data_IF_969702165287
#
_entry.id   IF_969702165287
#
_cell.length_a   1.000
_cell.length_b   1.000
_cell.length_c   1.000
_cell.angle_alpha   90.00
_cell.angle_beta   90.00
_cell.angle_gamma   90.00
#
_symmetry.space_group_name_H-M   'P 1'
#
loop_
_entity.id
_entity.type
_entity.pdbx_description
1 polymer ?
#
# COMPACT_ATOMS: atom_id res chain seq x y z
N UNK A 1 -26.47 -10.41 -4.78
CA UNK A 1 -26.04 -8.90 -3.80
C UNK A 1 -24.37 -9.37 -3.32
N UNK A 2 -23.83 -8.25 -2.63
CA UNK A 2 -22.64 -8.52 -1.75
C UNK A 2 -22.90 -7.97 -0.60
N UNK A 3 -22.35 -8.07 0.17
CA UNK A 3 -21.93 -6.80 1.79
C UNK A 3 -20.56 -6.37 0.83
N UNK A 4 -21.00 -5.07 1.42
CA UNK A 4 -20.00 -3.59 1.38
C UNK A 4 -19.81 -2.92 2.68
N UNK A 5 -18.18 -2.22 3.12
CA UNK A 5 -18.24 -1.32 3.63
C UNK A 5 -18.72 0.01 2.56
N UNK A 6 -19.13 1.57 3.01
CA UNK A 6 -19.27 2.56 2.45
C UNK A 6 -19.58 3.66 3.17
N UNK A 7 -19.42 4.91 2.08
CA UNK A 7 -19.96 5.75 2.91
C UNK A 7 -20.82 6.77 1.88
N UNK A 8 -21.65 7.29 2.71
CA UNK A 8 -22.52 8.34 1.65
C UNK A 8 -22.07 10.11 1.76
N UNK A 9 -21.55 10.33 3.09
CA UNK A 9 -21.28 11.35 2.95
C UNK A 9 -19.89 11.12 3.45
N UNK A 10 -18.89 13.04 3.22
CA UNK A 10 -17.69 12.74 4.17
C UNK A 10 -17.62 13.23 5.52
N UNK A 11 -16.52 12.55 6.51
CA UNK A 11 -16.26 12.34 7.88
C UNK A 11 -15.38 11.71 7.92
N UNK A 12 -15.43 11.35 9.70
CA UNK A 12 -14.80 10.15 10.72
C UNK A 12 -15.43 9.31 10.21
N UNK A 13 -14.72 8.29 10.99
CA UNK A 13 -14.61 6.68 10.85
C UNK A 13 -15.96 5.92 10.65
N UNK A 14 -17.02 6.53 11.65
CA UNK A 14 -18.49 6.79 12.00
C UNK A 14 -19.35 6.37 11.08
N UNK A 15 -19.23 7.76 9.39
CA UNK A 15 -19.62 8.12 9.00
C UNK A 15 -20.18 6.27 7.37
N UNK A 16 -18.66 5.59 7.94
CA UNK A 16 -18.85 3.94 7.35
C UNK A 16 -19.69 3.06 7.50
N UNK A 17 -20.81 3.04 6.91
CA UNK A 17 -21.49 1.82 7.03
C UNK A 17 -21.48 0.46 6.29
N UNK A 18 -21.94 -0.84 6.88
CA UNK A 18 -22.12 -2.00 6.67
C UNK A 18 -23.27 -2.24 5.38
N UNK A 19 -23.08 -2.90 4.57
CA UNK A 19 -24.90 -3.12 3.72
C UNK A 19 -24.56 -3.83 2.55
N UNK A 20 -25.86 -3.94 1.60
CA UNK A 20 -25.53 -4.83 0.97
C UNK A 20 -25.63 -3.88 -0.68
N UNK A 21 -24.55 -4.38 -1.47
CA UNK A 21 -24.69 -4.29 -2.74
C UNK A 21 -25.19 -4.60 -4.13
N UNK A 22 -25.28 -4.35 -5.22
CA UNK A 22 -24.99 -5.30 -6.57
C UNK A 22 -23.50 -6.00 -6.56
N UNK A 23 -23.71 -6.85 -7.10
CA UNK A 23 -22.28 -7.46 -7.34
C UNK A 23 -21.93 -6.92 -8.89
N UNK A 24 -20.90 -6.29 -9.31
CA UNK A 24 -20.53 -5.40 -10.32
C UNK A 24 -20.98 -6.44 -11.52
N UNK A 25 -20.39 -6.34 -12.92
CA UNK A 25 -20.09 -6.98 -14.37
C UNK A 25 -18.77 -6.25 -14.71
N UNK A 26 -17.89 -7.52 -15.08
CA UNK A 26 -16.81 -6.45 -15.33
C UNK A 26 -17.35 -5.93 -16.81
N UNK A 27 -16.06 -4.67 -16.86
CA UNK A 27 -16.06 -4.15 -18.68
C UNK A 27 -15.34 -5.00 -19.51
N UNK A 28 -15.00 -4.96 -20.84
CA UNK A 28 -14.24 -5.80 -21.74
C UNK A 28 -12.88 -5.96 -20.75
N UNK A 29 -12.15 -4.92 -20.32
CA UNK A 29 -11.12 -4.92 -19.94
C UNK A 29 -10.59 -5.08 -18.16
N UNK A 30 -11.57 -5.31 -17.84
CA UNK A 30 -11.87 -5.49 -16.45
C UNK A 30 -12.30 -7.24 -15.61
N UNK A 31 -11.57 -7.54 -14.63
CA UNK A 31 -11.65 -8.68 -13.80
C UNK A 31 -13.00 -8.51 -12.76
N UNK A 32 -13.53 -9.69 -13.05
CA UNK A 32 -14.46 -9.49 -11.67
C UNK A 32 -13.54 -10.40 -10.53
N UNK A 33 -13.28 -10.07 -9.16
CA UNK A 33 -12.40 -10.58 -8.24
C UNK A 33 -13.17 -11.08 -6.97
N UNK A 34 -12.97 -11.82 -6.55
CA UNK A 34 -13.63 -12.44 -5.23
C UNK A 34 -12.52 -11.81 -4.19
N UNK A 35 -12.55 -11.05 -3.15
CA UNK A 35 -11.50 -10.35 -2.41
C UNK A 35 -11.77 -11.23 -0.61
N UNK A 36 -10.12 -12.21 -1.13
CA UNK A 36 -9.96 -12.43 0.16
C UNK A 36 -9.23 -12.13 1.39
N UNK A 37 -8.14 -10.92 1.33
CA UNK A 37 -7.95 -10.33 1.52
C UNK A 37 -7.92 -8.15 1.09
N UNK A 38 -7.93 -7.66 1.65
CA UNK A 38 -8.05 -5.79 1.88
C UNK A 38 -6.85 -5.34 2.88
N UNK A 39 -5.50 -4.64 2.10
CA UNK A 39 -5.15 -3.75 3.45
C UNK A 39 -5.47 -2.56 3.50
N UNK A 40 -5.14 -1.57 4.28
CA UNK A 40 -5.46 -0.18 4.50
C UNK A 40 -4.42 0.52 4.17
N UNK A 41 -4.68 1.55 3.87
CA UNK A 41 -3.64 2.73 3.33
C UNK A 41 -4.33 4.08 3.90
N UNK A 42 -3.50 5.36 4.18
CA UNK A 42 -3.45 6.12 4.57
C UNK A 42 -4.48 7.24 3.39
N UNK A 43 -4.11 6.95 2.36
CA UNK A 43 -5.26 7.57 1.24
C UNK A 43 -6.62 6.92 1.73
N UNK A 44 -6.99 5.95 2.16
CA UNK A 44 -8.16 5.41 2.48
C UNK A 44 -9.31 6.55 3.26
N UNK A 45 -8.55 6.94 4.04
CA UNK A 45 -9.43 7.76 5.47
C UNK A 45 -9.39 9.36 4.85
N UNK A 46 -7.76 9.76 4.19
CA UNK A 46 -8.07 10.53 3.17
C UNK A 46 -9.23 11.33 2.40
N UNK A 47 -9.09 10.32 1.27
CA UNK A 47 -10.45 10.38 0.64
C UNK A 47 -11.90 10.48 0.96
N UNK A 48 -12.14 9.68 2.11
CA UNK A 48 -13.21 9.81 2.94
C UNK A 48 -13.47 11.37 3.72
N UNK A 49 -12.61 11.41 4.55
CA UNK A 49 -12.20 12.67 5.46
C UNK A 49 -12.43 13.83 4.20
N UNK A 50 -11.91 13.92 3.07
CA UNK A 50 -12.25 14.74 1.61
C UNK A 50 -10.75 15.59 1.78
N UNK A 51 -9.53 14.88 2.23
CA UNK A 51 -8.78 15.89 2.16
C UNK A 51 -7.53 16.20 1.08
N UNK A 52 -7.80 15.35 -0.13
CA UNK A 52 -7.20 15.30 -1.32
C UNK A 52 -7.91 15.84 -2.45
N UNK A 53 -9.05 15.57 -2.88
CA UNK A 53 -9.63 16.01 -3.98
C UNK A 53 -11.36 15.69 -3.82
N UNK A 54 -12.22 16.34 -4.44
CA UNK A 54 -13.28 15.63 -4.27
C UNK A 54 -13.80 14.52 -5.10
N UNK A 55 -14.55 14.02 -4.87
CA UNK A 55 -15.03 12.50 -5.30
C UNK A 55 -16.47 12.05 -5.26
N UNK A 56 -17.25 11.65 -6.17
CA UNK A 56 -18.35 11.25 -6.22
C UNK A 56 -18.86 10.22 -5.20
N UNK A 57 -19.99 10.90 -4.12
CA UNK A 57 -20.61 9.47 -3.42
C UNK A 57 -21.86 8.60 -3.92
N UNK A 58 -21.90 7.75 -3.58
CA UNK A 58 -21.20 6.74 -2.57
C UNK A 58 -19.92 6.27 -3.05
N UNK A 59 -19.00 5.94 -2.16
CA UNK A 59 -18.24 4.99 -1.85
C UNK A 59 -17.82 4.04 -1.00
N UNK A 60 -17.78 3.06 -1.92
CA UNK A 60 -16.74 1.47 -1.35
C UNK A 60 -15.01 2.20 -0.92
N UNK A 61 -14.50 2.04 0.03
CA UNK A 61 -12.93 2.24 -0.08
C UNK A 61 -12.60 1.26 -0.04
N UNK A 62 -11.12 1.75 0.28
CA UNK A 62 -9.78 0.41 0.03
C UNK A 62 -9.30 0.47 -1.36
N UNK A 63 -7.96 0.08 -1.74
CA UNK A 63 -7.10 0.54 -2.90
C UNK A 63 -6.47 -1.13 -2.45
N UNK A 64 -6.27 -1.69 -1.99
CA UNK A 64 -5.06 -3.04 -1.88
C UNK A 64 -5.83 -3.94 -1.99
N UNK A 65 -6.04 -5.18 -2.78
CA UNK A 65 -6.55 -6.31 -2.04
C UNK A 65 -5.93 -7.73 -2.89
N UNK A 66 -6.13 -8.74 -2.44
CA UNK A 66 -5.68 -10.21 -2.78
C UNK A 66 -6.96 -11.05 -3.37
N UNK A 67 -7.05 -11.70 -4.02
CA UNK A 67 -8.10 -12.41 -4.41
C UNK A 67 -8.15 -13.37 -5.24
N UNK A 68 -9.52 -14.09 -6.32
CA UNK A 68 -9.50 -15.15 -6.78
C UNK A 68 -10.26 -14.46 -8.03
N UNK A 69 -9.67 -14.42 -9.03
CA UNK A 69 -10.69 -14.32 -10.53
C UNK A 69 -12.49 -14.97 -10.80
N UNK A 70 -13.27 -14.55 -10.68
CA UNK A 70 -14.22 -15.21 -11.12
C UNK A 70 -14.98 -14.88 -12.09
N UNK A 71 -14.34 -13.59 -12.99
CA UNK A 71 -15.40 -13.75 -14.10
C UNK A 71 -14.32 -12.57 -14.60
N UNK A 72 -14.19 -12.60 -16.23
CA UNK A 72 -13.74 -11.34 -16.97
C UNK A 72 -13.98 -11.03 -18.45
N UNK A 73 -13.82 -9.65 -18.78
CA UNK A 73 -14.29 -9.25 -19.61
C UNK A 73 -14.02 -9.95 -21.19
N UNK A 74 -13.96 -9.49 -22.45
CA UNK A 74 -13.54 -10.26 -23.41
C UNK A 74 -12.27 -9.81 -23.83
N UNK A 75 -11.71 -8.36 -23.76
CA UNK A 75 -10.05 -8.07 -23.45
C UNK A 75 -9.30 -8.27 -22.75
N UNK A 76 -9.50 -9.04 -22.18
CA UNK A 76 -8.43 -9.62 -20.56
C UNK A 76 -8.06 -10.80 -21.71
N UNK A 77 -6.59 -10.86 -21.79
CA UNK A 77 -5.83 -12.02 -21.93
C UNK A 77 -4.87 -12.44 -21.09
N UNK A 78 -4.16 -11.86 -20.09
CA UNK A 78 -3.18 -11.93 -19.08
C UNK A 78 -3.72 -12.55 -17.93
N UNK A 79 -5.07 -13.19 -17.58
CA UNK A 79 -5.16 -14.06 -16.87
C UNK A 79 -6.83 -14.42 -17.17
N UNK A 80 -6.91 -15.79 -16.50
CA UNK A 80 -8.26 -16.62 -16.24
C UNK A 80 -8.84 -16.34 -15.00
N UNK A 81 -9.95 -17.49 -15.29
CA UNK A 81 -11.04 -17.41 -13.97
C UNK A 81 -10.69 -18.67 -13.02
N UNK A 82 -10.07 -18.65 -11.93
CA UNK A 82 -9.46 -19.17 -10.99
C UNK A 82 -8.05 -18.61 -10.68
N UNK A 83 -7.57 -17.54 -11.12
CA UNK A 83 -6.43 -17.04 -11.47
C UNK A 83 -6.22 -16.40 -9.61
N UNK A 84 -5.48 -16.94 -8.70
CA UNK A 84 -4.94 -15.66 -7.38
C UNK A 84 -4.04 -14.78 -7.83
N UNK A 85 -4.56 -13.21 -8.12
CA UNK A 85 -3.72 -12.22 -8.05
C UNK A 85 -4.20 -11.29 -6.86
N UNK A 86 -3.37 -10.23 -6.95
CA UNK A 86 -3.16 -9.20 -5.85
C UNK A 86 -2.57 -7.95 -7.02
N UNK A 87 -3.02 -6.77 -6.48
CA UNK A 87 -2.85 -5.62 -6.89
C UNK A 87 -3.39 -4.20 -5.78
N UNK A 88 -3.01 -2.83 -6.65
CA UNK A 88 -3.73 -1.57 -6.13
C UNK A 88 -4.36 -1.38 -7.73
N UNK A 89 -6.38 -1.41 -7.23
CA UNK A 89 -6.71 -1.22 -7.91
C UNK A 89 -7.56 0.08 -8.76
N UNK A 90 -6.76 0.88 -7.61
CA UNK A 90 -7.06 2.40 -7.78
C UNK A 90 -5.87 3.20 -8.47
N UNK A 91 -5.61 3.40 -9.81
CA UNK A 91 -4.89 3.85 -10.62
C UNK A 91 -5.00 6.19 -9.82
N UNK A 92 -4.04 6.88 -9.47
CA UNK A 92 -4.46 7.79 -9.16
C UNK A 92 -4.19 8.74 -10.01
N UNK A 93 -3.28 8.36 -11.27
CA UNK A 93 -2.74 9.81 -12.37
C UNK A 93 -3.89 9.06 -13.56
N UNK A 94 -5.22 8.56 -13.61
CA UNK A 94 -5.68 7.98 -14.89
C UNK A 94 -6.75 9.38 -15.59
N UNK A 95 -6.81 9.43 -16.33
CA UNK A 95 -7.57 10.86 -16.48
C UNK A 95 -9.02 10.01 -16.39
N UNK A 96 -9.77 10.56 -15.50
CA UNK A 96 -11.45 11.02 -15.55
C UNK A 96 -11.65 10.46 -13.33
N UNK A 97 -12.74 9.72 -13.11
CA UNK A 97 -12.47 9.99 -11.31
C UNK A 97 -12.63 8.91 -11.02
N UNK A 98 -11.94 8.56 -9.61
CA UNK A 98 -11.57 7.47 -8.85
C UNK A 98 -12.22 6.54 -9.35
N UNK A 99 -12.16 4.96 -8.68
CA UNK A 99 -13.17 4.39 -8.37
C UNK A 99 -14.26 4.03 -7.27
N UNK A 100 -15.65 4.20 -7.59
CA UNK A 100 -16.73 4.44 -6.32
C UNK A 100 -16.40 2.58 -5.66
N UNK A 101 -16.11 1.72 -6.14
CA UNK A 101 -16.22 0.41 -5.97
C UNK A 101 -14.96 0.27 -5.59
N UNK A 102 -14.15 0.11 -4.23
CA UNK A 102 -12.85 0.15 -3.74
C UNK A 102 -12.83 -1.17 -3.23
N UNK A 103 -12.01 -2.29 -2.45
CA UNK A 103 -11.74 -3.22 -2.31
C UNK A 103 -12.45 -3.60 -0.89
N UNK A 104 -12.82 -3.45 -0.17
CA UNK A 104 -13.76 -3.28 0.90
C UNK A 104 -14.98 -3.58 0.65
N UNK A 105 -14.83 -4.64 -0.09
CA UNK A 105 -16.69 -5.63 -1.13
C UNK A 105 -16.45 -6.98 -1.24
N UNK A 106 -17.22 -8.12 -0.67
CA UNK A 106 -16.31 -9.25 -1.17
C UNK A 106 -16.68 -9.66 -2.52
N UNK A 107 -16.65 -8.21 -4.08
CA UNK A 107 -16.21 -8.64 -5.04
C UNK A 107 -16.07 -7.31 -5.26
N UNK A 108 -14.58 -6.76 -6.50
CA UNK A 108 -14.77 -5.74 -6.43
C UNK A 108 -14.17 -5.63 -8.21
N UNK A 109 -13.75 -4.70 -9.41
CA UNK A 109 -13.90 -4.75 -10.36
C UNK A 109 -12.45 -4.21 -10.68
N UNK A 110 -11.61 -4.52 -11.40
CA UNK A 110 -9.71 -4.20 -11.55
C UNK A 110 -9.69 -4.38 -12.62
N UNK A 111 -9.07 -3.28 -14.06
CA UNK A 111 -8.42 -3.05 -14.99
C UNK A 111 -7.31 -4.16 -14.79
N UNK A 112 -6.85 -5.35 -15.73
CA UNK A 112 -6.04 -6.45 -16.26
C UNK A 112 -4.47 -5.52 -16.05
N UNK A 113 -4.33 -4.55 -16.54
CA UNK A 113 -2.82 -3.67 -15.90
C UNK A 113 -2.18 -3.20 -14.39
N UNK A 114 -3.73 -3.33 -13.79
CA UNK A 114 -3.10 -3.00 -12.46
C UNK A 114 -2.98 -4.18 -11.48
N UNK A 115 -3.05 -5.50 -11.21
CA UNK A 115 -2.78 -6.64 -10.77
C UNK A 115 -1.91 -7.27 -11.20
N UNK A 116 -1.28 -8.18 -10.45
CA UNK A 116 -0.28 -9.53 -11.02
C UNK A 116 -0.53 -11.34 -10.24
N UNK A 117 -0.17 -11.89 -10.63
CA UNK A 117 -0.18 -13.14 -10.23
C UNK A 117 0.11 -13.57 -8.44
N UNK A 118 -0.16 -13.53 -7.39
CA UNK A 118 -0.20 -13.66 -6.36
C UNK A 118 1.36 -14.83 -6.23
N UNK A 119 2.48 -14.29 -5.12
CA UNK A 119 3.38 -15.15 -5.38
C UNK A 119 3.26 -16.29 -4.68
N UNK A 120 3.23 -17.72 -4.95
CA UNK A 120 2.67 -18.92 -4.60
C UNK A 120 2.60 -18.95 -3.07
N UNK A 121 4.30 -18.39 -2.63
CA UNK A 121 4.37 -18.73 -1.02
C UNK A 121 3.55 -17.47 -0.02
N UNK A 122 2.97 -16.69 -0.78
CA UNK A 122 2.40 -16.08 0.24
C UNK A 122 1.12 -16.10 0.84
N UNK A 123 0.27 -15.26 1.63
CA UNK A 123 -1.13 -15.93 2.24
C UNK A 123 -1.68 -14.94 0.87
N UNK A 124 -3.26 -14.70 0.97
CA UNK A 124 -3.56 -13.45 0.68
C UNK A 124 -3.55 -12.18 1.56
N UNK A 125 -3.60 -12.14 2.55
CA UNK A 125 -3.94 -11.30 4.08
C UNK A 125 -1.93 -10.63 3.30
N UNK A 126 -1.22 -11.81 3.26
CA UNK A 126 0.49 -11.06 3.15
C UNK A 126 0.88 -10.27 1.47
N UNK A 127 -0.16 -10.70 0.20
CA UNK A 127 0.09 -10.33 -1.22
C UNK A 127 -1.15 -9.19 -0.82
N UNK A 128 -2.77 -8.82 -0.36
CA UNK A 128 -2.98 -7.81 -0.15
C UNK A 128 -2.14 -6.39 0.78
N UNK A 129 -1.09 -6.60 1.26
CA UNK A 129 -0.54 -6.01 2.35
C UNK A 129 0.50 -5.27 1.60
N UNK A 130 1.16 -5.36 0.05
CA UNK A 130 1.66 -4.92 -0.52
C UNK A 130 1.49 -4.24 -1.65
N UNK A 131 0.96 -4.34 -2.33
CA UNK A 131 0.55 -3.15 -4.25
C UNK A 131 1.02 -1.83 -3.72
N UNK A 132 0.28 -0.96 -3.15
CA UNK A 132 0.37 0.30 -3.15
C UNK A 132 1.74 0.32 -2.22
N UNK A 133 1.89 0.00 -1.04
CA UNK A 133 3.10 0.08 -0.65
C UNK A 133 4.73 0.13 -1.00
N UNK A 134 4.40 -1.23 -1.90
CA UNK A 134 5.29 -1.75 -2.44
C UNK A 134 6.07 -1.08 -3.63
N UNK A 135 4.65 -0.43 -4.49
CA UNK A 135 5.11 0.60 -5.46
C UNK A 135 5.07 1.94 -5.20
N UNK A 136 4.88 1.87 -4.28
CA UNK A 136 5.51 3.80 -3.68
C UNK A 136 6.96 3.84 -3.40
N UNK A 137 6.79 2.31 -2.97
CA UNK A 137 8.64 2.09 -2.59
C UNK A 137 9.36 2.69 -3.64
N UNK A 138 9.31 1.66 -4.51
CA UNK A 138 10.05 1.60 -5.91
C UNK A 138 9.88 3.15 -6.37
N UNK A 139 8.52 3.62 -6.57
CA UNK A 139 8.47 4.74 -7.21
C UNK A 139 9.08 5.70 -6.93
N UNK A 140 9.81 6.00 -5.57
CA UNK A 140 10.42 6.91 -4.85
C UNK A 140 12.02 6.96 -5.27
N UNK A 141 12.46 5.56 -5.11
CA UNK A 141 13.90 5.40 -5.75
C UNK A 141 14.40 5.94 -7.08
N UNK A 142 12.89 5.18 -7.84
CA UNK A 142 13.01 5.68 -9.39
C UNK A 142 13.07 7.24 -8.91
N UNK A 143 12.17 7.95 -8.55
CA UNK A 143 12.17 9.30 -8.47
C UNK A 143 12.98 10.40 -8.74
N UNK A 144 14.72 9.31 -7.38
CA UNK A 144 15.54 9.95 -6.74
C UNK A 144 16.81 9.69 -7.66
N UNK A 145 16.16 9.22 -8.67
CA UNK A 145 17.39 8.05 -9.89
C UNK A 145 18.22 7.82 -9.02
N UNK A 146 18.14 7.21 -8.30
CA UNK A 146 19.11 6.02 -7.02
C UNK A 146 20.16 5.21 -7.63
N UNK A 147 21.72 5.21 -7.74
CA UNK A 147 22.12 4.49 -7.89
C UNK A 147 22.57 3.34 -6.77
N UNK A 148 22.77 2.07 -7.29
CA UNK A 148 23.61 1.36 -6.02
C UNK A 148 24.91 2.13 -5.65
N UNK A 149 25.70 1.43 -4.42
CA UNK A 149 26.34 2.52 -3.62
C UNK A 149 26.08 3.54 -2.54
N UNK A 150 25.10 4.17 -3.34
CA UNK A 150 24.89 5.06 -2.57
C UNK A 150 23.75 5.16 -1.04
N UNK A 151 23.96 6.37 -0.46
CA UNK A 151 23.60 6.21 1.09
C UNK A 151 22.20 6.86 1.18
N UNK A 152 21.11 6.57 1.88
CA UNK A 152 19.97 6.46 2.07
C UNK A 152 19.39 6.17 3.41
N UNK A 153 18.47 7.54 3.78
CA UNK A 153 18.17 8.20 4.90
C UNK A 153 16.74 8.10 5.06
N UNK A 154 15.97 7.22 5.45
CA UNK A 154 14.63 6.37 5.79
C UNK A 154 13.70 7.24 6.38
N UNK A 155 12.79 8.18 6.38
CA UNK A 155 12.11 8.82 7.84
C UNK A 155 10.86 7.84 7.66
N UNK A 156 10.62 7.28 8.92
CA UNK A 156 9.40 6.13 9.21
C UNK A 156 9.82 4.70 8.65
N UNK A 157 10.54 4.26 8.90
CA UNK A 157 11.24 2.80 8.69
C UNK A 157 10.20 1.70 8.90
N UNK A 158 9.55 1.77 9.91
CA UNK A 158 8.63 1.18 10.78
C UNK A 158 6.95 1.08 9.83
N UNK A 159 6.80 2.13 9.31
CA UNK A 159 5.42 2.53 8.62
C UNK A 159 5.16 1.24 7.18
N UNK A 160 4.11 1.02 7.09
CA UNK A 160 3.71 0.30 6.27
C UNK A 160 4.77 0.64 4.49
N UNK A 161 4.91 1.60 4.44
CA UNK A 161 6.14 2.03 3.12
C UNK A 161 7.19 2.33 3.58
N UNK A 162 7.96 2.52 4.75
CA UNK A 162 9.49 2.34 5.23
C UNK A 162 9.64 1.27 5.49
N UNK A 163 8.57 -0.06 5.84
CA UNK A 163 9.43 -1.20 5.60
C UNK A 163 9.67 -1.68 4.48
N UNK A 164 9.15 -1.81 3.75
CA UNK A 164 9.65 -2.04 2.54
C UNK A 164 10.59 -0.64 1.37
N UNK A 165 10.82 -0.04 1.86
CA UNK A 165 11.78 1.23 1.47
C UNK A 165 13.37 0.65 2.41
N UNK A 166 12.98 0.30 3.35
CA UNK A 166 14.55 -0.48 4.31
C UNK A 166 14.76 -1.79 3.53
N UNK A 167 14.03 -2.28 3.34
CA UNK A 167 14.26 -4.03 2.73
C UNK A 167 14.81 -3.72 1.17
N UNK A 168 14.24 -2.83 0.92
CA UNK A 168 13.71 -2.55 -0.74
C UNK A 168 15.75 -1.90 -1.10
N UNK A 169 16.31 -1.04 -0.34
CA UNK A 169 17.45 -0.05 -0.34
C UNK A 169 18.92 -1.01 0.15
N UNK A 170 18.27 -2.17 1.25
CA UNK A 170 19.52 -2.90 1.26
C UNK A 170 19.51 -4.31 0.23
N UNK A 171 18.51 -5.00 0.10
CA UNK A 171 18.53 -5.79 -0.59
C UNK A 171 18.26 -5.62 -2.19
N UNK A 172 17.87 -4.46 -3.08
CA UNK A 172 17.70 -4.70 -4.11
C UNK A 172 18.36 -3.35 -4.55
N UNK A 173 18.95 -2.67 -4.00
CA UNK A 173 19.27 -0.94 -4.95
C UNK A 173 20.56 -1.21 -3.91
N UNK A 174 21.05 -2.29 -3.67
CA UNK A 174 22.87 -1.54 -2.69
C UNK A 174 22.80 -1.02 -2.50
N UNK A 175 22.20 -0.38 -1.42
CA UNK A 175 23.02 0.80 -0.71
C UNK A 175 24.11 0.95 0.24
N UNK A 176 24.73 1.44 0.20
CA UNK A 176 26.11 1.40 0.92
C UNK A 176 26.03 1.80 2.37
N UNK A 177 24.97 1.96 2.35
CA UNK A 177 24.30 2.60 3.93
C UNK A 177 22.80 3.34 3.58
N UNK A 178 22.17 2.15 5.25
CA UNK A 178 21.09 2.10 5.13
C UNK A 178 20.50 2.80 6.43
N UNK A 179 19.88 4.31 6.42
CA UNK A 179 20.12 4.87 7.64
C UNK A 179 18.23 4.83 7.83
N UNK A 180 17.37 4.42 9.07
CA UNK A 180 16.15 4.92 9.33
C UNK A 180 15.90 5.22 10.09
N UNK A 181 14.48 6.40 10.30
CA UNK A 181 14.21 6.46 11.76
C UNK A 181 12.63 5.78 12.20
N UNK A 182 12.79 5.83 13.79
CA UNK A 182 11.82 4.95 14.66
C UNK A 182 11.97 5.33 15.84
N UNK A 183 10.34 4.86 16.77
CA UNK A 183 10.59 5.22 17.85
C UNK A 183 11.29 4.22 18.86
N UNK A 184 11.72 4.51 19.94
CA UNK A 184 12.55 3.40 20.61
C UNK A 184 11.81 1.96 20.94
N UNK A 185 11.11 1.45 20.83
CA UNK A 185 10.09 0.15 20.70
C UNK A 185 10.38 -0.68 19.90
N UNK A 186 10.72 0.09 18.72
CA UNK A 186 10.68 -0.41 16.93
C UNK A 186 11.96 -0.29 16.42
N UNK A 187 13.35 -0.06 16.98
CA UNK A 187 14.75 0.29 16.69
C UNK A 187 15.07 -0.64 16.01
N UNK A 188 15.15 -2.26 17.19
CA UNK A 188 15.31 -3.80 16.72
C UNK A 188 14.39 -3.87 15.78
N UNK A 189 13.20 -3.83 15.32
CA UNK A 189 12.54 -4.50 14.16
C UNK A 189 13.22 -3.70 13.03
N UNK A 190 13.18 -2.52 12.97
CA UNK A 190 13.71 -1.61 11.88
C UNK A 190 15.18 -2.51 11.52
N UNK A 191 16.17 -2.45 12.37
CA UNK A 191 17.65 -3.15 12.03
C UNK A 191 17.62 -3.95 11.36
N UNK A 192 16.14 -5.43 12.00
CA UNK A 192 16.07 -6.56 11.62
C UNK A 192 15.69 -6.84 9.85
N UNK A 193 14.97 -5.88 9.29
CA UNK A 193 14.61 -5.29 8.28
C UNK A 193 15.98 -4.93 7.34
N UNK A 194 16.77 -4.64 7.69
CA UNK A 194 18.17 -4.50 7.18
C UNK A 194 19.07 -3.20 6.93
N UNK A 195 18.05 -2.09 7.87
CA UNK A 195 18.61 -0.72 8.32
C UNK A 195 20.04 -1.06 9.17
N UNK A 196 21.01 -0.41 8.61
CA UNK A 196 22.67 -0.35 9.07
C UNK A 196 22.87 0.59 10.07
N UNK A 197 22.30 1.17 10.12
CA UNK A 197 21.87 2.69 11.89
C UNK A 197 20.19 2.86 11.77
N UNK A 198 19.57 2.88 12.72
CA UNK A 198 18.45 3.73 13.37
C UNK A 198 18.66 4.68 14.52
N UNK A 199 17.67 5.76 13.73
CA UNK A 199 17.33 7.09 14.83
C UNK A 199 16.14 7.13 14.94
N UNK A 200 16.79 7.25 16.65
CA UNK A 200 15.45 7.29 17.58
C UNK A 200 14.94 8.64 17.86
N UNK A 201 13.82 9.17 17.08
CA UNK A 201 13.23 10.10 16.85
C UNK A 201 12.93 10.84 18.06
N UNK A 202 12.61 10.10 19.19
CA UNK A 202 12.58 10.77 20.48
C UNK A 202 13.68 11.10 21.10
N UNK A 203 14.47 10.65 21.03
CA UNK A 203 15.86 10.98 21.23
C UNK A 203 17.12 11.79 20.55
N UNK A 204 16.76 11.44 19.21
CA UNK A 204 17.96 12.62 18.25
C UNK A 204 17.06 13.25 17.39
N UNK A 205 17.05 14.51 17.22
CA UNK A 205 16.80 15.22 16.35
C UNK A 205 17.20 15.05 15.03
N UNK A 206 16.72 15.35 13.48
CA UNK A 206 18.02 15.65 12.47
C UNK A 206 18.76 16.27 12.67
N UNK A 207 18.78 17.45 13.01
CA UNK A 207 19.57 18.42 12.89
C UNK A 207 21.19 17.73 13.80
N UNK A 208 21.09 17.21 14.95
CA UNK A 208 22.16 16.39 15.73
C UNK A 208 22.41 15.15 14.67
N UNK A 209 22.00 14.56 13.94
CA UNK A 209 22.76 13.42 12.57
C UNK A 209 23.67 14.02 12.10
N UNK A 210 24.73 13.86 12.19
CA UNK A 210 26.20 14.45 11.84
C UNK A 210 26.49 13.80 10.33
N UNK A 211 25.98 12.61 9.56
CA UNK A 211 25.95 11.98 8.57
C UNK A 211 25.01 12.83 7.46
N UNK A 212 25.15 13.30 6.39
CA UNK A 212 24.36 13.29 5.49
C UNK A 212 24.25 12.49 3.73
N UNK A 213 23.29 12.37 3.19
CA UNK A 213 22.40 11.10 2.71
C UNK A 213 22.69 11.04 0.94
N UNK A 214 22.92 10.25 -0.17
CA UNK A 214 22.99 11.10 -1.31
C UNK A 214 21.03 11.01 -1.97
N UNK A 215 20.09 10.11 -0.98
CA UNK A 215 18.74 10.13 -1.00
C UNK A 215 18.45 10.71 0.30
N UNK A 216 17.56 11.59 0.53
CA UNK A 216 16.38 11.49 1.76
C UNK A 216 15.32 10.90 1.47
N UNK A 217 14.38 9.63 1.68
CA UNK A 217 12.99 9.26 1.50
C UNK A 217 12.26 9.43 2.59
N UNK A 218 10.90 10.63 2.20
CA UNK A 218 10.12 10.54 3.57
C UNK A 218 9.16 9.96 3.21
N UNK A 219 8.54 8.97 4.34
CA UNK A 219 7.27 8.53 4.31
C UNK A 219 5.89 8.96 5.10
N UNK A 220 6.87 9.92 5.63
CA UNK A 220 5.44 10.66 6.81
C UNK A 220 5.32 11.93 6.43
N UNK A 221 5.59 12.59 5.66
CA UNK A 221 5.27 14.16 5.24
C UNK A 221 6.19 15.19 6.17
N UNK A 222 7.36 14.83 6.84
CA UNK A 222 7.94 15.81 7.30
C UNK A 222 9.12 16.26 6.57
N UNK A 223 9.16 16.36 5.82
CA UNK A 223 10.10 17.11 4.34
C UNK A 223 10.43 17.94 5.41
N UNK A 224 9.53 18.98 5.40
CA UNK A 224 9.62 20.15 6.50
C UNK A 224 11.26 20.10 7.33
N UNK A 225 11.48 19.32 8.13
CA UNK A 225 12.87 18.86 9.00
C UNK A 225 13.48 17.81 8.46
N UNK A 226 13.31 16.70 7.26
CA UNK A 226 14.21 15.50 7.07
C UNK A 226 15.31 15.77 6.53
N UNK A 227 14.72 17.37 5.62
CA UNK A 227 15.53 18.18 4.29
C UNK A 227 17.11 18.51 4.68
N UNK A 228 17.40 18.35 6.08
CA UNK A 228 18.71 19.01 6.46
C UNK A 228 19.69 17.77 6.57
N UNK A 229 19.30 16.20 6.18
CA UNK A 229 20.10 15.25 6.16
C UNK A 229 20.34 14.86 4.69
N UNK A 230 20.04 15.58 4.05
CA UNK A 230 20.54 15.43 1.98
C UNK A 230 21.71 16.18 2.23
N UNK A 231 22.65 15.60 1.41
CA UNK A 231 23.78 16.35 0.69
C UNK A 231 23.49 17.45 -0.31
N UNK A 232 23.90 18.57 0.08
CA UNK A 232 23.42 19.92 -1.01
C UNK A 232 22.55 19.25 -2.12
N UNK A 233 22.66 18.90 -2.90
CA UNK A 233 21.98 18.44 -4.42
C UNK A 233 21.61 16.91 -4.65
N UNK A 234 21.55 16.50 -3.49
CA UNK A 234 20.71 14.84 -2.77
C UNK A 234 19.75 15.23 -3.35
N UNK A 235 18.31 13.89 -3.78
CA UNK A 235 17.35 14.29 -3.72
C UNK A 235 16.55 13.89 -2.40
N UNK A 236 15.50 14.83 -2.45
CA UNK A 236 14.56 14.75 -0.99
C UNK A 236 13.05 14.38 -1.49
N UNK A 237 12.71 13.23 -1.38
CA UNK A 237 11.56 12.09 -1.41
C UNK A 237 10.78 12.32 -0.60
N UNK A 238 8.99 12.97 -0.79
CA UNK A 238 8.21 12.87 0.06
C UNK A 238 7.28 12.42 -0.90
N UNK A 239 6.79 11.29 -0.15
CA UNK A 239 5.50 10.29 -0.94
C UNK A 239 4.15 10.95 -0.26
N UNK A 240 4.34 12.03 0.51
CA UNK A 240 2.73 12.55 1.18
C UNK A 240 2.51 13.54 0.49
N UNK A 241 1.39 14.15 -0.46
CA UNK A 241 0.82 15.62 -0.98
C UNK A 241 0.10 16.13 0.01
N UNK A 242 0.26 17.84 -0.70
CA UNK A 242 1.57 17.86 -0.68
C UNK A 242 3.18 18.16 0.20
N UNK A 243 4.49 17.92 -0.81
CA UNK A 243 5.40 17.85 0.41
C UNK A 243 5.59 19.07 1.61
N UNK A 244 5.96 19.14 2.58
CA UNK A 244 6.11 20.28 3.44
C UNK A 244 7.88 21.05 3.04
N UNK A 245 8.22 20.74 2.49
CA UNK A 245 9.32 21.27 2.30
C UNK A 245 9.41 21.69 0.42
N UNK A 246 10.09 22.90 -0.23
CA UNK A 246 10.26 23.26 -1.38
C UNK A 246 11.54 22.05 -2.06
N UNK A 247 12.17 21.95 -1.55
CA UNK A 247 13.56 20.92 -1.37
C UNK A 247 13.05 19.80 -2.08
N UNK A 248 11.69 19.11 -1.35
CA UNK A 248 11.53 17.59 -1.63
C UNK A 248 10.68 17.98 -2.93
N UNK A 249 10.61 16.91 -3.44
CA UNK A 249 9.63 16.56 -5.03
C UNK A 249 8.63 15.15 -4.34
N UNK A 250 7.87 15.44 -4.97
CA UNK A 250 6.90 14.48 -4.28
C UNK A 250 7.03 13.28 -5.03
N UNK A 251 6.66 12.13 -4.93
CA UNK A 251 6.69 10.99 -5.46
C UNK A 251 5.34 10.40 -5.86
N UNK A 252 4.82 10.70 -6.78
CA UNK A 252 3.62 10.34 -7.47
C UNK A 252 3.43 8.86 -7.33
N UNK A 253 2.86 7.73 -7.03
CA UNK A 253 2.66 6.44 -6.86
C UNK A 253 1.95 5.84 -8.47
N UNK A 254 2.92 5.84 -9.37
CA UNK A 254 2.39 5.12 -10.71
C UNK A 254 1.89 3.58 -10.27
N UNK A 255 0.32 3.21 -10.89
CA UNK A 255 0.42 1.59 -10.17
C UNK A 255 0.40 1.17 -11.65
N UNK A 256 1.06 -0.24 -11.60
CA UNK A 256 0.99 -0.85 -12.58
C UNK A 256 1.70 -2.46 -12.15
N UNK A 257 0.86 -3.72 -12.60
CA UNK A 257 0.86 -4.96 -12.21
C UNK A 257 2.48 -5.24 -12.74
N UNK A 258 2.63 -4.99 -13.61
CA UNK A 258 4.37 -5.20 -13.92
C UNK A 258 5.40 -4.61 -13.13
N UNK A 259 4.73 -4.15 -12.21
CA UNK A 259 5.93 -3.47 -10.77
C UNK A 259 5.88 -4.37 -10.20
N UNK A 260 4.79 -5.35 -10.13
CA UNK A 260 4.96 -5.80 -8.92
C UNK A 260 5.43 -7.92 -9.30
N UNK A 261 4.94 -7.42 -10.81
CA UNK A 261 5.87 -8.54 -11.55
C UNK A 261 7.34 -9.05 -11.39
N UNK A 262 7.45 -7.36 -11.58
CA UNK A 262 9.13 -7.59 -11.15
C UNK A 262 9.83 -7.79 -9.56
N UNK A 263 8.89 -7.54 -8.70
CA UNK A 263 9.03 -7.65 -7.57
C UNK A 263 9.04 -9.35 -7.22
N UNK A 264 8.17 -9.71 -7.81
CA UNK A 264 7.60 -11.15 -7.60
C UNK A 264 8.54 -12.14 -7.28
N UNK A 265 10.06 -12.21 -7.93
CA UNK A 265 10.73 -13.16 -7.77
C UNK A 265 11.51 -12.76 -6.12
N UNK A 266 11.45 -11.66 -5.55
CA UNK A 266 12.14 -11.09 -4.78
C UNK A 266 11.19 -11.25 -3.44
N UNK A 267 10.04 -11.61 -3.73
CA UNK A 267 8.92 -12.15 -2.72
C UNK A 267 9.06 -13.70 -2.47
N UNK A 268 9.30 -14.46 -3.85
CA UNK A 268 9.49 -15.94 -3.90
C UNK A 268 10.72 -16.17 -2.80
N UNK A 269 11.84 -15.39 -3.05
CA UNK A 269 13.27 -16.20 -2.53
C UNK A 269 13.20 -15.48 -1.02
N UNK A 270 11.96 -14.44 -0.47
CA UNK A 270 12.28 -13.84 1.07
C UNK A 270 12.85 -12.62 0.80
N UNK A 271 13.90 -12.07 -0.27
CA UNK A 271 14.92 -11.10 -0.53
C UNK A 271 13.72 -9.41 0.03
N UNK A 272 12.21 -9.81 -0.50
CA UNK A 272 11.59 -8.52 0.17
C UNK A 272 10.44 -9.87 0.96
N UNK A 273 9.90 -9.26 2.65
CA UNK A 273 8.81 -9.61 3.04
C UNK A 273 8.08 -9.05 3.54
N UNK A 274 6.61 -9.35 2.94
CA UNK A 274 5.17 -8.73 3.47
C UNK A 274 5.54 -8.26 5.20
N UNK A 275 5.24 -6.43 5.34
CA UNK A 275 5.16 -6.74 6.90
C UNK A 275 3.70 -6.21 7.21
N UNK A 276 2.95 -6.99 8.19
CA UNK A 276 1.37 -7.04 8.41
C UNK A 276 1.74 -6.79 10.20
N UNK A 277 0.96 -5.69 10.58
CA UNK A 277 0.66 -5.41 11.80
C UNK A 277 0.27 -6.29 12.72
N UNK A 278 1.03 -6.60 14.04
CA UNK A 278 0.54 -7.39 14.94
C UNK A 278 -0.50 -7.50 15.67
N UNK A 279 -1.19 -6.20 15.34
CA UNK A 279 -2.74 -5.87 16.12
C UNK A 279 -3.79 -6.09 14.72
N UNK A 280 -3.17 -6.91 13.68
CA UNK A 280 -4.25 -7.38 12.13
C UNK A 280 -3.56 -8.87 12.70
N UNK A 281 -4.45 -9.70 11.53
CA UNK A 281 -5.45 -8.99 10.56
C UNK A 281 -7.14 -8.86 11.47
N UNK A 282 -7.26 -7.83 10.92
CA UNK A 282 -8.92 -6.92 11.41
C UNK A 282 -9.69 -7.68 10.70
N UNK A 283 -10.85 -8.84 11.37
CA UNK A 283 -12.11 -9.22 10.27
C UNK A 283 -12.83 -8.09 9.75
N UNK A 284 -13.56 -8.82 8.83
CA UNK A 284 -13.87 -7.30 7.77
C UNK A 284 -15.96 -7.08 8.54
N UNK A 285 -16.21 -7.15 9.83
CA UNK A 285 -16.76 -6.78 10.52
C UNK A 285 -16.39 -5.60 11.64
N UNK A 286 -14.81 -5.46 11.51
CA UNK A 286 -14.14 -4.57 12.38
C UNK A 286 -13.16 -3.28 11.61
N UNK A 287 -13.96 -3.06 10.25
CA UNK A 287 -13.27 -2.39 9.52
C UNK A 287 -13.58 -0.99 9.94
N UNK A 288 -14.23 -0.37 11.11
CA UNK A 288 -14.23 0.91 11.47
C UNK A 288 -12.95 0.92 12.68
N UNK A 289 -12.87 -0.44 13.59
CA UNK A 289 -11.94 -0.84 14.14
C UNK A 289 -10.31 -0.39 13.16
N UNK A 290 -10.11 -1.08 12.40
CA UNK A 290 -9.00 -1.12 11.68
C UNK A 290 -8.83 0.20 11.31
N UNK A 291 -9.42 1.31 10.44
CA UNK A 291 -10.05 2.50 10.82
C UNK A 291 -9.31 3.32 11.50
N UNK A 292 -9.80 3.43 12.80
CA UNK A 292 -9.21 4.40 14.39
C UNK A 292 -8.18 3.70 13.94
N UNK A 293 -7.24 2.64 14.25
CA UNK A 293 -5.87 2.00 14.49
C UNK A 293 -5.17 2.56 13.32
N UNK A 294 -5.62 2.35 11.89
CA UNK A 294 -4.82 3.31 11.22
C UNK A 294 -4.29 4.79 10.91
N UNK A 295 -5.59 5.67 11.66
CA UNK A 295 -5.63 7.15 12.05
C UNK A 295 -4.66 7.31 13.21
N UNK A 296 -4.47 6.35 13.80
CA UNK A 296 -3.33 7.01 15.30
C UNK A 296 -1.95 6.61 14.66
N UNK A 297 -1.69 6.49 13.08
CA UNK A 297 0.05 6.85 12.67
C UNK A 297 0.42 5.71 13.26
N UNK A 298 0.18 4.60 13.99
CA UNK A 298 0.91 4.19 15.00
C UNK A 298 1.75 2.57 14.86
N UNK A 299 1.06 2.16 13.47
CA UNK A 299 1.00 0.89 12.53
C UNK A 299 2.47 0.28 12.47
N UNK A 300 3.28 -0.89 12.93
CA UNK A 300 4.17 -1.46 12.24
C UNK A 300 4.05 -2.09 11.13
N UNK A 301 3.84 -1.83 10.32
CA UNK A 301 3.89 -2.56 8.45
C UNK A 301 2.12 -2.29 8.16
N UNK A 302 1.51 -2.95 7.82
CA UNK A 302 0.38 -2.70 6.80
C UNK A 302 -0.58 -3.21 7.66
N UNK A 303 -1.52 -2.60 7.99
CA UNK A 303 -3.29 -2.90 8.87
C UNK A 303 -4.06 -3.80 7.41
N UNK A 304 -3.93 -4.93 7.94
CA UNK A 304 -4.86 -5.66 6.79
C UNK A 304 -6.31 -6.49 7.62
N UNK A 305 -7.39 -6.54 6.01
CA UNK A 305 -9.05 -6.73 6.87
C UNK A 305 -8.44 -8.41 5.90
N UNK A 306 -8.70 -8.95 7.01
CA UNK A 306 -9.49 -10.43 6.85
C UNK A 306 -9.70 -11.57 8.00
N UNK A 307 -10.48 -12.33 7.95
CA UNK A 307 -11.42 -12.74 6.65
C UNK A 307 -12.61 -11.91 6.28
N UNK A 308 -12.91 -11.83 5.07
CA UNK A 308 -13.95 -11.51 4.46
C UNK A 308 -15.71 -12.61 4.93
N UNK A 309 -16.69 -12.09 5.12
CA UNK A 309 -17.89 -12.98 5.22
C UNK A 309 -17.94 -13.87 5.08
N UNK A 310 -17.47 -13.50 3.17
CA UNK A 310 -17.84 -15.06 2.51
C UNK A 310 -16.65 -16.45 2.37
N UNK A 311 -16.67 -17.06 3.45
CA UNK A 311 -15.62 -17.43 3.98
C UNK A 311 -16.05 -19.73 3.82
N UNK A 312 -17.35 -18.79 3.83
CA UNK A 312 -17.95 -20.27 3.98
C UNK A 312 -18.64 -20.72 3.04
N UNK A 313 -17.74 -22.30 2.15
CA UNK A 313 -18.84 -22.44 1.20
C UNK A 313 -20.16 -23.04 0.98
N UNK A 314 -20.48 -22.40 -0.18
CA UNK A 314 -21.39 -22.61 -1.07
C UNK A 314 -22.14 -22.53 -2.75
N UNK A 315 -21.34 -21.83 -2.74
CA UNK A 315 -21.17 -20.79 -4.52
C UNK A 315 -21.13 -21.70 -5.69
N UNK A 316 -20.41 -23.17 -5.69
CA UNK A 316 -19.45 -23.87 -6.80
C UNK A 316 -21.32 -24.71 -7.49
N UNK A 317 -22.01 -24.36 -7.04
CA UNK A 317 -23.78 -24.98 -8.12
C UNK A 317 -24.24 -24.08 -7.93
N UNK A 318 -24.11 -22.84 -9.43
CA UNK A 318 -25.52 -22.36 -9.92
C UNK A 318 -24.85 -21.27 -10.88
N UNK A 319 -23.93 -21.25 -11.77
CA UNK A 319 -23.61 -20.38 -12.85
C UNK A 319 -23.46 -21.55 -13.74
N UNK A 320 -24.40 -21.99 -14.83
CA UNK A 320 -24.46 -22.99 -15.84
C UNK A 320 -25.62 -23.92 -16.22
N UNK A 321 -26.85 -23.09 -16.71
CA UNK A 321 -27.60 -23.28 -17.60
C UNK A 321 -27.92 -22.27 -18.67
#
# INVERSE_FOLDING_TARGET
MQKAWFYEEHGPKETLKLGEIPIPSPKPNQLLVQVHAAALNPIDFKLRQNLLAPIDLPVVPGCDMAGVVIAKGDDVSKFDVGDEIYGNIQDFNAKGKLKQLGTLAEFTLVEEHLVAIKPKNLSFEEASSLPVAAQTAVEGFKTACFKEGQSVFIVGGAGGVGTLVVQMAKNLYDASLVTATTSTGKVGFVKDLGADKVVDYTKTRYEEVEEKYDLVYDTIGDSRNSYVLAKENAPVIDITWPPSNPRASFSGLTVNGEILDKLRPCLESGKLKPVIDPAGPFHFSDVIKAFGYLETGRARGKIVISPFLCSDNETHHKIGS
#
